data_IF_682202569367
#
_entry.id   IF_682202569367
#
_cell.length_a   1.000
_cell.length_b   1.000
_cell.length_c   1.000
_cell.angle_alpha   90.00
_cell.angle_beta   90.00
_cell.angle_gamma   90.00
#
_symmetry.space_group_name_H-M   'P 1'
#
loop_
_entity.id
_entity.type
_entity.pdbx_description
1 polymer ?
#
# COMPACT_ATOMS: atom_id res chain seq x y z
N UNK A 1 -11.68 -0.57 27.12
CA UNK A 1 -10.42 0.42 27.11
C UNK A 1 -9.13 -0.34 26.89
N UNK A 2 -9.17 -1.16 25.90
CA UNK A 2 -7.98 -2.29 25.97
C UNK A 2 -7.52 -1.92 24.71
N UNK A 3 -7.72 -1.26 23.91
CA UNK A 3 -7.57 -1.43 22.54
C UNK A 3 -6.47 -0.63 21.92
N UNK A 4 -6.26 -0.08 22.52
CA UNK A 4 -4.76 1.00 21.81
C UNK A 4 -3.16 0.45 21.84
N UNK A 5 -2.93 -0.09 23.19
CA UNK A 5 -1.60 -0.77 23.22
C UNK A 5 -1.13 -1.81 22.71
N UNK A 6 -2.34 -2.84 22.73
CA UNK A 6 -2.78 -4.62 21.66
C UNK A 6 -2.36 -3.83 19.99
N UNK A 7 -3.42 -3.11 19.66
CA UNK A 7 -2.75 -2.93 18.30
C UNK A 7 -1.98 -2.49 17.62
N UNK A 8 -1.11 -1.36 18.37
CA UNK A 8 -0.01 -0.94 18.74
C UNK A 8 0.91 -2.12 18.24
N UNK A 9 1.15 -3.15 19.50
CA UNK A 9 2.05 -4.59 19.59
C UNK A 9 1.94 -5.49 18.31
N UNK A 10 0.70 -5.58 17.64
CA UNK A 10 0.15 -6.38 16.55
C UNK A 10 1.47 -5.57 15.41
N UNK A 11 1.17 -4.30 15.26
CA UNK A 11 1.83 -3.85 14.24
C UNK A 11 3.69 -4.34 14.05
N UNK A 12 3.69 -3.91 15.51
CA UNK A 12 5.42 -4.41 15.54
C UNK A 12 5.92 -5.78 15.52
N UNK A 13 5.22 -6.80 15.70
CA UNK A 13 5.47 -8.09 15.38
C UNK A 13 5.12 -8.76 14.30
N UNK A 14 4.63 -8.03 13.63
CA UNK A 14 3.72 -8.94 11.87
C UNK A 14 5.24 -9.20 11.16
N UNK A 15 5.15 -9.77 10.32
CA UNK A 15 6.62 -10.38 9.31
C UNK A 15 6.27 -8.88 8.15
N UNK A 16 7.14 -8.56 7.94
CA UNK A 16 7.65 -7.32 7.10
C UNK A 16 8.10 -7.68 6.13
N UNK A 17 7.11 -8.32 4.13
CA UNK A 17 7.74 -8.41 3.25
C UNK A 17 8.27 -7.33 2.26
N UNK A 18 9.65 -7.80 1.71
CA UNK A 18 10.34 -6.30 0.79
C UNK A 18 9.07 -6.10 -0.15
N UNK A 19 9.29 -5.39 -0.72
CA UNK A 19 8.21 -4.69 -1.61
C UNK A 19 8.76 -5.18 -3.45
N UNK A 20 9.73 -5.58 -3.27
CA UNK A 20 10.21 -6.12 -4.63
C UNK A 20 9.90 -7.68 -4.65
N UNK A 21 9.09 -8.66 -3.75
CA UNK A 21 8.60 -9.79 -3.97
C UNK A 21 7.12 -9.66 -3.73
N UNK A 22 6.57 -8.64 -4.23
CA UNK A 22 4.99 -8.05 -4.34
C UNK A 22 4.61 -9.05 -5.66
N UNK A 23 3.83 -9.86 -5.74
CA UNK A 23 3.35 -11.02 -6.87
C UNK A 23 1.45 -10.52 -6.97
N UNK A 24 1.06 -10.81 -7.61
CA UNK A 24 -0.47 -11.16 -7.82
C UNK A 24 -0.85 -11.91 -6.80
N UNK A 25 -2.28 -11.88 -6.41
CA UNK A 25 -2.63 -13.05 -5.49
C UNK A 25 -2.02 -13.44 -4.28
N UNK A 26 -1.20 -12.52 -3.50
CA UNK A 26 -0.68 -12.94 -2.41
C UNK A 26 -1.64 -12.54 -1.59
N UNK A 27 -1.62 -13.44 -0.40
CA UNK A 27 -2.35 -13.15 1.20
C UNK A 27 -2.45 -11.95 1.43
N UNK A 28 -3.19 -10.81 2.36
CA UNK A 28 -2.61 -9.67 3.24
C UNK A 28 -1.03 -9.50 3.18
N UNK A 29 -0.84 -8.31 3.22
CA UNK A 29 1.02 -8.37 2.97
C UNK A 29 0.98 -7.14 4.09
N UNK A 30 1.78 -6.98 4.69
CA UNK A 30 2.39 -6.17 5.80
C UNK A 30 3.37 -5.36 5.17
N UNK A 31 3.99 -4.31 5.46
CA UNK A 31 4.97 -3.35 4.54
C UNK A 31 5.70 -2.48 5.39
N UNK A 32 7.07 -1.88 5.48
CA UNK A 32 7.35 -0.57 5.81
C UNK A 32 7.68 0.10 4.49
N UNK A 33 7.79 0.97 4.34
CA UNK A 33 8.13 1.99 3.67
C UNK A 33 8.28 3.42 3.83
N UNK A 34 8.90 4.04 2.74
CA UNK A 34 8.62 5.94 2.71
C UNK A 34 7.71 5.99 1.49
N UNK A 35 6.87 7.11 1.82
CA UNK A 35 5.86 7.56 0.20
C UNK A 35 6.50 8.29 -0.19
N UNK A 36 6.76 7.88 -1.53
CA UNK A 36 7.74 9.01 -2.38
C UNK A 36 7.18 9.83 -3.60
N UNK A 37 5.89 9.44 -4.07
CA UNK A 37 4.57 10.06 -4.84
C UNK A 37 3.37 10.34 -3.96
N UNK A 38 2.70 11.21 -4.18
CA UNK A 38 1.13 11.28 -3.69
C UNK A 38 0.56 12.25 -5.20
N UNK A 39 -0.79 11.19 -5.36
CA UNK A 39 -1.29 11.91 -6.14
C UNK A 39 -2.48 12.28 -6.24
N UNK A 40 -3.34 12.50 -6.79
CA UNK A 40 -4.54 13.51 -6.29
C UNK A 40 -5.58 13.06 -5.64
N UNK A 41 -6.58 13.32 -5.14
CA UNK A 41 -7.55 12.58 -4.57
C UNK A 41 -8.54 12.35 -5.77
N UNK A 42 -9.09 11.13 -6.09
CA UNK A 42 -10.25 10.20 -7.58
C UNK A 42 -10.93 10.14 -6.71
N UNK A 43 -11.94 9.66 -7.17
CA UNK A 43 -13.82 9.02 -7.09
C UNK A 43 -13.92 8.40 -7.77
N UNK A 44 -14.25 7.08 -6.99
CA UNK A 44 -14.52 5.67 -7.94
C UNK A 44 -15.92 5.92 -8.03
N UNK A 45 -16.51 4.76 -8.91
CA UNK A 45 -17.88 4.97 -9.30
C UNK A 45 -18.95 4.71 -8.08
N UNK A 46 -18.33 4.17 -7.16
CA UNK A 46 -19.39 4.28 -5.54
C UNK A 46 -19.59 5.03 -4.94
N UNK A 47 -18.92 6.55 -5.50
CA UNK A 47 -18.97 7.81 -4.79
C UNK A 47 -17.96 7.62 -3.61
N UNK A 48 -16.98 6.34 -3.29
CA UNK A 48 -15.98 6.38 -2.41
C UNK A 48 -14.48 7.05 -3.05
N UNK A 49 -13.82 8.18 -2.36
CA UNK A 49 -12.76 8.72 -2.66
C UNK A 49 -11.36 7.94 -2.39
N UNK A 50 -10.49 7.85 -3.44
CA UNK A 50 -9.04 7.02 -3.26
C UNK A 50 -8.16 7.76 -3.91
N UNK A 51 -6.64 7.85 -3.05
CA UNK A 51 -5.71 8.46 -3.37
C UNK A 51 -4.61 7.02 -3.45
N UNK A 52 -3.66 7.58 -5.12
CA UNK A 52 -3.06 6.47 -5.60
C UNK A 52 -1.88 7.12 -5.10
N UNK A 53 -0.76 6.35 -4.05
CA UNK A 53 0.58 6.96 -3.82
C UNK A 53 1.91 6.12 -4.22
N UNK A 54 2.80 6.31 -4.20
CA UNK A 54 4.18 5.64 -4.90
C UNK A 54 5.03 5.24 -3.61
N UNK A 55 4.89 4.46 -3.35
CA UNK A 55 5.85 3.95 -1.33
C UNK A 55 7.23 2.63 -2.31
N UNK A 56 8.15 2.99 -1.77
CA UNK A 56 9.49 2.54 -1.94
C UNK A 56 9.73 2.04 -0.69
N UNK A 57 10.53 1.13 -0.43
CA UNK A 57 11.54 -0.30 0.56
C UNK A 57 13.10 -0.13 0.23
N UNK A 58 14.17 -0.57 0.48
CA UNK A 58 15.64 -0.95 0.25
C UNK A 58 14.97 -2.24 -1.10
N UNK A 59 14.46 -2.55 -1.27
CA UNK A 59 14.16 -3.43 -2.07
C UNK A 59 13.82 -3.34 -3.15
N UNK A 60 12.43 -2.53 -3.70
CA UNK A 60 11.70 -1.55 -4.95
C UNK A 60 10.79 -0.64 -3.95
N UNK A 61 10.28 -0.26 -5.44
CA UNK A 61 8.87 0.43 -5.69
C UNK A 61 7.40 -0.11 -5.74
N UNK A 62 6.34 0.42 -5.54
CA UNK A 62 4.89 -0.23 -6.14
C UNK A 62 3.93 1.05 -5.78
N UNK A 63 2.51 1.34 -6.20
CA UNK A 63 1.71 1.76 -5.91
C UNK A 63 0.74 0.84 -5.07
N UNK A 64 0.39 2.28 -4.21
CA UNK A 64 -0.59 2.24 -2.84
C UNK A 64 -1.74 2.95 -3.09
N UNK A 65 -2.60 2.19 -3.23
CA UNK A 65 -4.17 2.47 -3.26
C UNK A 65 -4.58 2.85 -1.79
N UNK A 66 -5.00 3.99 -1.01
CA UNK A 66 -5.09 4.43 -0.40
C UNK A 66 -6.93 4.94 -0.04
N UNK A 67 -7.73 4.01 0.41
CA UNK A 67 -9.50 4.74 0.66
C UNK A 67 -9.47 5.37 1.18
N UNK A 68 -10.55 6.59 1.13
CA UNK A 68 -11.51 7.69 1.83
C UNK A 68 -10.43 8.40 2.60
N UNK A 69 -10.63 9.30 3.76
CA UNK A 69 -9.78 9.70 4.77
C UNK A 69 -8.21 9.28 4.80
N UNK A 70 -8.32 7.54 4.93
CA UNK A 70 -7.12 7.48 5.22
C UNK A 70 -5.29 8.21 4.45
N UNK A 71 -6.06 8.73 3.27
CA UNK A 71 -5.16 8.98 2.28
C UNK A 71 -4.65 10.81 2.83
N UNK A 72 -5.55 11.23 3.82
CA UNK A 72 -5.15 12.54 4.42
C UNK A 72 -4.01 12.37 5.16
N UNK A 73 -3.72 11.23 5.96
CA UNK A 73 -2.76 11.55 7.31
C UNK A 73 -1.38 10.58 6.45
N UNK A 74 -1.56 10.33 5.20
CA UNK A 74 -0.49 10.34 4.46
C UNK A 74 0.50 11.43 3.81
N UNK A 75 1.72 12.05 3.88
CA UNK A 75 2.60 13.00 2.61
C UNK A 75 3.46 12.09 2.64
N UNK A 76 4.39 12.74 1.18
CA UNK A 76 5.53 12.72 0.68
C UNK A 76 6.63 12.68 1.74
N UNK A 77 7.39 11.86 1.57
CA UNK A 77 8.44 11.70 2.67
C UNK A 77 8.08 11.54 3.95
N UNK A 78 6.92 10.76 4.64
CA UNK A 78 6.13 10.00 5.63
C UNK A 78 6.71 8.65 5.81
N UNK A 79 7.68 7.88 6.34
CA UNK A 79 7.90 6.70 7.25
C UNK A 79 6.35 5.85 7.48
N UNK A 80 5.87 5.04 6.70
CA UNK A 80 4.98 3.81 6.95
C UNK A 80 4.82 2.81 7.30
N UNK A 81 4.59 2.00 8.60
CA UNK A 81 3.80 0.92 8.51
C UNK A 81 2.46 0.95 8.06
N UNK A 82 2.06 -0.42 7.07
CA UNK A 82 0.82 -1.25 6.27
C UNK A 82 0.73 -2.12 7.26
N UNK A 83 -0.45 -2.72 7.68
CA UNK A 83 -0.83 -4.15 8.30
C UNK A 83 -1.94 -4.29 7.35
N UNK A 84 -1.66 -5.87 6.66
CA UNK A 84 -3.15 -6.25 6.16
C UNK A 84 -3.55 -5.69 4.68
N UNK A 85 -2.83 -4.75 4.12
CA UNK A 85 -2.37 -4.46 2.78
C UNK A 85 -2.97 -5.48 1.92
N UNK A 86 -4.36 -5.41 1.19
CA UNK A 86 -4.55 -6.42 -0.23
C UNK A 86 -3.68 -6.32 -1.45
N UNK A 87 -3.57 -6.98 -1.93
CA UNK A 87 -2.47 -6.96 -3.17
C UNK A 87 -3.55 -7.48 -4.54
N UNK A 88 -3.80 -6.00 -5.42
CA UNK A 88 -4.50 -6.02 -6.43
C UNK A 88 -3.64 -5.80 -7.69
N UNK A 89 -4.69 -6.06 -8.77
CA UNK A 89 -4.48 -5.55 -10.45
C UNK A 89 -5.21 -4.68 -10.89
N UNK A 90 -4.50 -3.94 -11.43
CA UNK A 90 -5.71 -3.01 -12.09
C UNK A 90 -4.93 -3.00 -13.26
N UNK A 91 -6.11 -3.07 -14.32
CA UNK A 91 -5.42 -2.76 -15.86
C UNK A 91 -3.87 -3.12 -16.15
N UNK A 92 -3.84 -4.63 -15.33
CA UNK A 92 -1.98 -5.00 -15.48
C UNK A 92 -1.23 -4.24 -14.77
N UNK A 93 -1.52 -3.74 -13.83
CA UNK A 93 -0.79 -3.43 -13.18
C UNK A 93 -1.34 -3.19 -11.67
N UNK A 94 -0.24 -3.69 -11.01
CA UNK A 94 -0.24 -4.49 -9.40
C UNK A 94 -0.19 -3.20 -8.36
N UNK A 95 -1.01 -2.99 -7.50
CA UNK A 95 -1.32 -2.38 -6.46
C UNK A 95 -1.61 -2.70 -5.26
N UNK A 96 -0.59 -2.35 -4.20
CA UNK A 96 -1.53 -2.58 -2.83
C UNK A 96 -2.25 -1.51 -2.58
N UNK A 97 -3.41 -2.17 -1.47
CA UNK A 97 -4.64 -1.29 -1.31
C UNK A 97 -4.65 -1.20 0.29
N UNK A 98 -4.69 -0.05 0.65
CA UNK A 98 -5.35 0.22 2.16
C UNK A 98 -6.91 0.33 2.22
N UNK A 99 -7.34 -0.39 2.50
CA UNK A 99 -9.14 -0.28 3.04
C UNK A 99 -9.68 -0.41 4.40
N UNK A 100 -10.85 -0.52 4.55
CA UNK A 100 -11.50 -1.12 5.80
C UNK A 100 -10.74 -1.72 6.71
N UNK A 101 -10.15 -2.94 6.28
CA UNK A 101 -9.71 -3.99 7.02
C UNK A 101 -7.96 -3.91 7.23
N UNK A 102 -7.21 -2.57 6.48
CA UNK A 102 -5.88 -2.24 6.23
C UNK A 102 -5.80 -1.90 8.02
N UNK A 103 -4.85 -1.45 8.16
CA UNK A 103 -3.98 -0.25 8.99
C UNK A 103 -2.76 0.06 8.56
N UNK A 104 -3.26 1.41 8.48
CA UNK A 104 -1.67 2.33 7.75
C UNK A 104 -1.08 3.42 9.16
N UNK A 105 -0.10 3.32 9.52
CA UNK A 105 0.56 4.18 10.86
C UNK A 105 1.90 4.72 10.62
N UNK A 106 2.00 6.06 10.51
CA UNK A 106 3.09 6.26 10.36
C UNK A 106 4.14 5.82 11.82
N UNK A 107 5.10 5.51 10.94
CA UNK A 107 6.39 4.86 11.29
C UNK A 107 7.86 5.64 11.43
N UNK A 108 8.96 5.81 12.68
CA UNK A 108 9.64 6.45 12.32
C UNK A 108 11.18 6.00 11.15
N UNK A 109 11.66 6.12 10.99
CA UNK A 109 13.22 6.90 11.27
C UNK A 109 13.95 7.77 10.60
N UNK A 110 14.41 8.74 10.68
CA UNK A 110 15.27 9.88 9.60
C UNK A 110 15.93 8.68 8.50
N UNK A 111 16.42 8.04 9.08
CA UNK A 111 17.38 7.11 7.94
C UNK A 111 16.32 6.14 7.24
N UNK A 112 15.50 6.43 5.99
CA UNK A 112 14.63 4.88 5.79
C UNK A 112 15.25 4.98 4.26
N UNK A 113 16.14 3.56 3.99
CA UNK A 113 16.76 3.28 2.60
C UNK A 113 15.91 2.88 2.10
N UNK A 114 15.79 3.54 0.84
CA UNK A 114 14.96 3.16 -0.60
C UNK A 114 15.28 3.09 -2.31
N UNK A 115 14.76 2.60 -2.82
CA UNK A 115 15.21 2.13 -4.02
C UNK A 115 14.22 2.01 -4.98
N UNK A 116 13.73 3.31 -6.05
CA UNK A 116 12.77 3.14 -7.15
C UNK A 116 12.50 2.05 -7.98
N UNK A 117 13.25 1.41 -8.09
CA UNK A 117 13.92 -0.14 -8.70
C UNK A 117 14.50 -1.25 -7.86
N UNK A 118 13.91 -2.25 -8.25
CA UNK A 118 12.48 -2.45 -9.51
C UNK A 118 10.99 -1.91 -8.95
N UNK A 119 10.27 -1.45 -10.08
CA UNK A 119 8.99 -0.87 -9.53
C UNK A 119 8.40 -1.89 -10.24
N UNK A 120 7.31 -2.69 -9.25
CA UNK A 120 6.63 -3.80 -9.17
C UNK A 120 5.52 -3.77 -9.89
N UNK A 121 4.85 -2.23 -9.57
CA UNK A 121 3.64 -1.88 -10.26
C UNK A 121 3.67 -1.24 -11.43
N UNK A 122 4.61 -1.47 -12.43
CA UNK A 122 5.00 -1.31 -13.66
C UNK A 122 3.94 -2.69 -14.23
N UNK A 123 3.37 -1.59 -15.73
CA UNK A 123 2.55 -2.47 -16.52
C UNK A 123 3.02 -4.09 -17.03
N UNK A 124 2.38 -5.17 -16.72
CA UNK A 124 2.57 -6.42 -17.14
C UNK A 124 1.97 -7.33 -17.98
N UNK A 125 1.39 -7.77 -19.13
CA UNK A 125 0.50 -7.85 -19.97
C UNK A 125 0.12 -9.16 -19.02
N UNK A 126 0.91 -10.27 -18.82
CA UNK A 126 0.57 -11.38 -17.69
C UNK A 126 0.14 -10.93 -16.74
N UNK A 127 -0.27 -9.95 -16.14
CA UNK A 127 -0.70 -9.50 -15.22
C UNK A 127 -2.48 -8.87 -15.18
N UNK A 128 -2.49 -9.09 -16.48
CA UNK A 128 -3.92 -8.65 -16.76
C UNK A 128 -4.98 -9.86 -16.60
N UNK A 129 -4.68 -10.82 -16.22
CA UNK A 129 -5.35 -11.90 -16.05
C UNK A 129 -5.60 -12.05 -14.56
N UNK A 130 -5.17 -11.33 -13.62
CA UNK A 130 -5.40 -11.56 -12.36
C UNK A 130 -6.46 -10.09 -11.80
N UNK A 131 -6.54 -8.93 -12.89
CA UNK A 131 -7.29 -7.89 -12.75
C UNK A 131 -8.32 -8.20 -12.65
N UNK A 132 -9.03 -7.17 -11.50
CA UNK A 132 -10.16 -6.96 -11.43
C UNK A 132 -11.06 -5.49 -12.20
N UNK A 133 -12.11 -6.29 -12.90
CA UNK A 133 -13.13 -5.19 -13.43
C UNK A 133 -13.18 -3.86 -13.55
N UNK A 134 -13.24 -3.31 -12.00
CA UNK A 134 -13.35 -2.68 -10.92
C UNK A 134 -12.71 -2.46 -10.17
N UNK A 135 -12.14 -0.74 -9.24
CA UNK A 135 -11.75 -1.03 -7.99
C UNK A 135 -12.87 -0.95 -6.77
N UNK A 136 -13.29 -1.84 -7.35
CA UNK A 136 -14.94 -1.66 -6.46
C UNK A 136 -15.07 -2.62 -5.34
N UNK A 137 -14.31 -3.35 -4.47
CA UNK A 137 -14.24 -4.58 -3.61
C UNK A 137 -12.82 -4.25 -2.62
N UNK A 138 -12.88 -3.40 -1.47
CA UNK A 138 -12.79 -3.14 -0.23
C UNK A 138 -13.68 -2.57 0.54
#
# INVERSE_FOLDING_TARGET
MANGGQKINYLYTMKIIPIALLVPQMPPVNLEFMVIEKGEVKTASNGRTFTVVKIADKSGCCQLTIWNEFANFVQIGDICRLADGGVQVYKGQLSVVCGKNSTIMKFGEFFFPITEYPDVSEFKEEYRQYGKDSINNS
#
